data_IF_581827074521
#
_entry.id   IF_581827074521
#
_cell.length_a   1.000
_cell.length_b   1.000
_cell.length_c   1.000
_cell.angle_alpha   90.00
_cell.angle_beta   90.00
_cell.angle_gamma   90.00
#
_symmetry.space_group_name_H-M   'P 1'
#
loop_
_entity.id
_entity.type
_entity.pdbx_description
1 polymer ?
#
# COMPACT_ATOMS: atom_id res chain seq x y z
N UNK A 1 1.67 1.91 -19.71
CA UNK A 1 1.45 0.56 -19.66
C UNK A 1 0.55 0.06 -18.73
N UNK A 2 -0.13 -0.71 -18.23
CA UNK A 2 -0.79 -1.18 -17.07
C UNK A 2 0.28 -2.31 -16.15
N UNK A 3 0.28 -2.20 -15.65
CA UNK A 3 1.55 -2.40 -14.58
C UNK A 3 1.55 -3.90 -14.11
N UNK A 4 0.05 -4.58 -14.23
CA UNK A 4 -0.18 -5.99 -13.80
C UNK A 4 -0.66 -6.84 -14.71
N UNK A 5 0.13 -6.38 -16.09
CA UNK A 5 -0.09 -7.46 -17.58
C UNK A 5 0.78 -8.07 -17.54
N UNK A 6 2.12 -8.12 -16.57
CA UNK A 6 3.00 -8.94 -16.52
C UNK A 6 3.49 -8.56 -15.49
N UNK A 7 4.17 -9.98 -14.94
CA UNK A 7 5.41 -9.71 -13.68
C UNK A 7 6.51 -8.78 -14.03
N UNK A 8 6.91 -9.15 -15.37
CA UNK A 8 8.11 -7.82 -15.56
C UNK A 8 7.65 -6.29 -15.25
N UNK A 9 6.27 -5.90 -16.03
CA UNK A 9 6.16 -4.43 -15.78
C UNK A 9 5.89 -4.39 -14.40
N UNK A 10 5.23 -4.86 -13.47
CA UNK A 10 4.91 -5.22 -12.11
C UNK A 10 6.64 -4.33 -11.74
N UNK A 11 7.79 -5.65 -11.54
CA UNK A 11 8.87 -5.42 -11.30
C UNK A 11 9.24 -4.28 -11.38
N UNK A 12 9.31 -3.46 -12.85
CA UNK A 12 9.69 -2.83 -13.60
C UNK A 12 9.42 -1.63 -12.68
N UNK A 13 7.73 -0.99 -12.28
CA UNK A 13 7.21 -0.13 -11.65
C UNK A 13 7.68 0.08 -10.12
N UNK A 14 7.95 -1.57 -9.40
CA UNK A 14 8.15 -1.35 -8.17
C UNK A 14 9.78 -1.03 -8.09
N UNK A 15 10.92 -1.56 -8.90
CA UNK A 15 11.81 -1.49 -9.29
C UNK A 15 12.25 0.41 -9.70
N UNK A 16 11.25 1.16 -10.19
CA UNK A 16 11.91 2.69 -10.90
C UNK A 16 10.56 3.47 -10.21
N UNK A 17 9.67 2.78 -8.95
CA UNK A 17 8.97 3.95 -8.54
C UNK A 17 9.56 5.43 -7.51
N UNK A 18 10.98 5.06 -7.03
CA UNK A 18 11.58 5.87 -6.01
C UNK A 18 12.18 6.84 -7.01
N UNK A 19 12.52 6.71 -8.39
CA UNK A 19 13.13 7.04 -9.83
C UNK A 19 12.05 8.30 -10.09
N UNK A 20 10.93 7.87 -10.12
CA UNK A 20 9.91 8.63 -10.63
C UNK A 20 9.18 9.26 -9.95
N UNK A 21 9.13 9.70 -8.33
CA UNK A 21 8.43 10.57 -7.14
C UNK A 21 9.45 10.89 -6.19
N UNK A 22 9.86 11.95 -6.13
CA UNK A 22 10.57 13.07 -5.87
C UNK A 22 10.20 13.17 -4.70
N UNK A 23 9.80 12.98 -3.89
CA UNK A 23 9.27 12.64 -2.42
C UNK A 23 9.98 11.14 -1.74
N UNK A 24 10.59 10.36 -2.42
CA UNK A 24 10.90 9.15 -2.20
C UNK A 24 12.08 9.24 -2.06
N UNK A 25 12.29 9.39 -1.04
CA UNK A 25 14.32 9.42 -0.48
C UNK A 25 15.23 8.15 -0.57
N UNK A 26 14.37 6.77 -0.34
CA UNK A 26 15.10 5.60 -0.54
C UNK A 26 14.24 4.53 -0.74
N UNK A 27 14.65 3.27 -1.53
CA UNK A 27 13.21 2.09 -1.07
C UNK A 27 14.32 0.80 -1.21
N UNK A 28 13.65 0.03 -0.24
CA UNK A 28 14.01 -1.38 -0.06
C UNK A 28 12.96 -2.49 -0.64
N UNK A 29 12.17 -1.89 -1.49
CA UNK A 29 11.17 -2.57 -1.86
C UNK A 29 11.90 -3.91 -3.07
N UNK A 30 11.30 -5.17 -2.64
CA UNK A 30 12.47 -6.43 -3.05
C UNK A 30 10.78 -6.94 -4.01
N UNK A 31 10.80 -7.49 -5.08
CA UNK A 31 9.96 -8.78 -5.61
C UNK A 31 10.33 -9.68 -5.02
N UNK A 32 9.79 -10.99 -4.43
CA UNK A 32 10.68 -12.18 -3.97
C UNK A 32 9.93 -12.76 -5.07
N UNK A 33 10.15 -13.49 -6.20
CA UNK A 33 9.07 -14.78 -6.35
C UNK A 33 9.50 -15.97 -5.57
N UNK A 34 8.38 -16.77 -5.52
CA UNK A 34 8.00 -17.67 -4.72
C UNK A 34 8.17 -19.04 -5.61
N UNK A 35 7.36 -18.73 -6.92
CA UNK A 35 7.36 -19.98 -7.70
C UNK A 35 6.92 -19.34 -9.20
N UNK A 36 6.37 -20.18 -10.18
CA UNK A 36 5.80 -19.70 -11.26
C UNK A 36 4.68 -19.07 -11.45
N UNK A 37 3.93 -18.94 -10.63
CA UNK A 37 2.28 -18.32 -10.33
C UNK A 37 2.67 -17.47 -9.07
N UNK A 38 3.61 -17.57 -8.48
CA UNK A 38 3.69 -16.07 -7.03
C UNK A 38 4.53 -15.71 -6.89
N UNK A 39 4.67 -14.18 -6.31
CA UNK A 39 5.64 -13.42 -5.87
C UNK A 39 5.32 -12.96 -4.57
N UNK A 40 6.00 -12.22 -3.80
CA UNK A 40 5.75 -11.18 -2.41
C UNK A 40 6.65 -10.55 -3.09
N UNK A 41 6.00 -8.82 -2.28
CA UNK A 41 6.49 -7.53 -2.76
C UNK A 41 6.64 -7.20 -1.34
N UNK A 42 7.68 -6.83 -0.95
CA UNK A 42 7.87 -6.38 0.72
C UNK A 42 9.30 -5.67 0.77
N UNK A 43 9.08 -5.07 1.72
CA UNK A 43 10.30 -3.40 2.37
C UNK A 43 9.86 -2.24 2.64
N UNK A 44 10.20 -1.57 2.45
CA UNK A 44 9.78 0.45 2.90
C UNK A 44 10.14 1.21 1.79
N UNK A 45 9.15 2.13 1.30
CA UNK A 45 9.82 3.63 0.92
C UNK A 45 9.94 4.44 1.94
N UNK A 46 11.02 5.43 2.26
CA UNK A 46 11.25 5.63 3.24
C UNK A 46 11.35 7.47 2.49
N UNK A 47 10.55 8.29 2.87
CA UNK A 47 10.36 10.11 2.66
C UNK A 47 11.11 10.86 3.20
N UNK A 48 11.14 12.27 3.17
CA UNK A 48 11.58 13.55 3.94
C UNK A 48 10.65 13.08 5.78
N UNK A 49 11.05 13.99 6.10
CA UNK A 49 10.37 14.32 8.04
C UNK A 49 10.36 12.87 8.68
N UNK A 50 11.22 11.76 7.91
CA UNK A 50 11.43 10.90 8.76
C UNK A 50 10.02 9.66 9.07
N UNK A 51 9.03 10.05 7.60
CA UNK A 51 7.89 9.28 7.37
C UNK A 51 8.31 8.07 6.49
N UNK A 52 7.69 6.77 6.55
CA UNK A 52 7.81 5.45 5.73
C UNK A 52 6.52 4.94 5.53
N UNK A 53 6.61 4.34 4.81
CA UNK A 53 5.54 3.30 3.91
C UNK A 53 6.39 1.89 4.02
N UNK A 54 5.65 1.25 4.98
CA UNK A 54 6.39 -0.64 4.94
C UNK A 54 5.06 -1.11 4.22
N UNK A 55 5.68 -1.99 3.29
CA UNK A 55 4.65 -2.50 2.33
C UNK A 55 4.82 -4.37 2.63
N UNK A 56 4.05 -4.72 2.15
CA UNK A 56 4.06 -6.47 1.96
C UNK A 56 2.83 -6.54 1.29
N UNK A 57 2.65 -7.35 0.14
CA UNK A 57 2.00 -7.92 -0.51
C UNK A 57 2.05 -9.34 -1.19
N UNK A 58 1.04 -10.21 -1.07
CA UNK A 58 1.27 -11.31 -1.82
C UNK A 58 0.38 -11.55 -2.85
N UNK A 59 1.30 -11.63 -3.71
CA UNK A 59 0.81 -11.55 -5.46
C UNK A 59 0.63 -13.31 -5.93
N UNK A 60 -0.71 -13.32 -6.73
CA UNK A 60 -0.98 -14.23 -7.85
C UNK A 60 -0.24 -13.93 -8.96
N UNK A 61 0.30 -14.74 -10.28
CA UNK A 61 0.57 -14.78 -11.42
C UNK A 61 -0.50 -15.56 -12.25
N UNK A 62 -1.36 -15.10 -12.99
CA UNK A 62 -2.48 -15.78 -13.49
C UNK A 62 -2.81 -15.10 -14.79
N UNK A 63 -2.08 -16.09 -15.73
CA UNK A 63 -2.28 -15.95 -17.48
C UNK A 63 -1.49 -14.45 -17.53
N UNK A 64 -0.23 -14.39 -16.67
CA UNK A 64 0.56 -13.57 -17.00
C UNK A 64 0.36 -11.90 -15.89
N UNK A 65 -1.18 -11.95 -15.83
CA UNK A 65 -1.84 -10.82 -14.82
C UNK A 65 -1.07 -11.06 -13.37
N UNK A 66 -0.81 -9.67 -12.78
CA UNK A 66 -0.42 -9.79 -11.85
C UNK A 66 -2.14 -9.57 -10.66
N UNK A 67 -2.12 -10.08 -9.78
CA UNK A 67 -3.48 -10.33 -8.54
C UNK A 67 -2.64 -9.79 -7.59
N UNK A 68 -3.03 -8.65 -6.54
CA UNK A 68 -3.00 -8.98 -4.88
C UNK A 68 -3.61 -9.88 -4.41
N UNK A 69 -2.97 -11.18 -3.70
CA UNK A 69 -4.47 -12.04 -2.93
C UNK A 69 -4.10 -11.11 -1.62
N UNK A 70 -3.39 -10.94 -1.34
CA UNK A 70 -3.65 -9.74 0.18
C UNK A 70 -2.17 -8.83 0.61
N UNK A 71 -2.65 -8.32 0.85
CA UNK A 71 -1.53 -6.67 1.52
C UNK A 71 -1.78 -6.58 2.96
N UNK A 72 -0.63 -5.82 3.56
CA UNK A 72 -0.29 -4.94 4.71
C UNK A 72 -0.01 -3.68 4.29
N UNK A 73 -0.47 -2.44 4.63
CA UNK A 73 0.59 -1.21 3.84
C UNK A 73 0.23 -0.37 5.75
N UNK A 74 1.61 0.00 6.32
CA UNK A 74 1.81 0.90 7.25
C UNK A 74 2.24 2.01 6.63
N UNK A 75 1.56 3.25 7.27
CA UNK A 75 2.42 4.50 7.18
C UNK A 75 2.37 4.49 8.48
N UNK A 76 3.95 5.52 8.86
CA UNK A 76 4.44 5.57 9.77
C UNK A 76 4.86 7.10 9.73
N UNK A 77 5.03 7.99 11.07
CA UNK A 77 5.75 9.10 11.03
C UNK A 77 6.80 9.17 11.89
N UNK A 78 7.34 9.93 12.50
CA UNK A 78 8.78 10.01 13.72
C UNK A 78 8.31 9.28 15.14
N UNK A 79 6.88 9.67 14.88
CA UNK A 79 6.38 9.60 16.46
C UNK A 79 5.96 7.98 16.85
N UNK A 80 5.87 7.31 15.53
CA UNK A 80 4.53 6.21 15.37
C UNK A 80 3.91 5.95 14.18
N UNK A 81 3.28 4.95 14.34
CA UNK A 81 2.40 4.68 13.27
C UNK A 81 1.34 5.53 13.23
N UNK A 82 0.84 5.91 12.18
CA UNK A 82 -0.02 6.41 11.92
C UNK A 82 -1.33 6.22 11.32
N UNK A 83 -1.08 5.18 9.93
CA UNK A 83 -2.25 4.06 9.62
C UNK A 83 -1.53 3.13 9.29
N UNK A 84 -3.23 2.01 8.98
CA UNK A 84 -2.06 0.93 8.36
C UNK A 84 -3.60 0.54 7.33
N UNK A 85 -3.59 -0.49 5.90
CA UNK A 85 -4.58 -1.10 5.41
C UNK A 85 -4.14 -2.43 5.37
N UNK A 86 -4.91 -3.40 5.57
CA UNK A 86 -5.69 -4.81 5.35
C UNK A 86 -6.37 -5.01 4.50
N UNK A 87 -6.26 -6.13 4.39
CA UNK A 87 -7.16 -6.94 3.07
C UNK A 87 -8.24 -8.35 4.26
N UNK A 88 -7.86 -7.77 5.52
CA UNK A 88 -9.32 -8.76 6.47
C UNK A 88 -10.49 -8.31 6.53
N UNK A 89 -11.38 -9.57 6.02
CA UNK A 89 -12.69 -9.15 5.61
C UNK A 89 -13.57 -9.38 6.60
N UNK A 90 -14.23 -7.75 7.22
CA UNK A 90 -15.28 -7.69 8.23
C UNK A 90 -16.99 -7.62 7.76
N UNK A 91 -17.36 -8.88 7.41
CA UNK A 91 -18.50 -8.93 6.54
C UNK A 91 -19.27 -8.21 7.25
N UNK A 92 -19.32 -8.73 8.30
CA UNK A 92 -20.86 -8.05 9.47
C UNK A 92 -20.27 -6.47 9.95
N UNK A 93 -19.62 -5.70 9.36
CA UNK A 93 -19.54 -4.39 9.47
C UNK A 93 -19.80 -3.43 8.14
N UNK A 94 -21.07 -2.81 8.39
CA UNK A 94 -21.59 -2.63 7.35
C UNK A 94 -21.12 -0.96 7.23
N UNK A 95 -20.22 -0.44 7.92
CA UNK A 95 -19.45 0.97 7.55
C UNK A 95 -18.09 0.23 6.29
N UNK A 96 -17.62 -0.64 6.37
CA UNK A 96 -16.78 -1.27 5.46
C UNK A 96 -17.09 -2.03 3.88
N UNK A 97 -18.79 -2.60 4.25
CA UNK A 97 -19.03 -3.27 2.96
C UNK A 97 -18.90 -2.70 2.02
N UNK A 98 -18.95 -1.06 2.02
CA UNK A 98 -18.97 -0.71 0.41
C UNK A 98 -17.60 -0.85 -0.03
N UNK A 99 -16.43 -1.20 0.54
CA UNK A 99 -14.75 -1.57 0.14
C UNK A 99 -14.53 -2.88 0.05
N UNK A 100 -15.17 -3.75 1.01
CA UNK A 100 -15.07 -5.08 1.43
C UNK A 100 -13.81 -5.62 0.46
N UNK A 101 -12.51 -6.52 0.88
CA UNK A 101 -12.38 -6.36 2.56
C UNK A 101 -11.37 -5.60 2.54
N UNK A 102 -11.10 -4.14 1.57
CA UNK A 102 -10.29 -3.17 1.75
C UNK A 102 -10.68 -1.93 2.97
N UNK A 103 -10.08 -1.89 3.77
CA UNK A 103 -10.12 -0.64 5.04
C UNK A 103 -8.39 -0.17 5.50
N UNK A 104 -8.81 1.00 6.29
CA UNK A 104 -7.48 1.45 6.68
C UNK A 104 -7.93 1.09 8.23
N UNK A 105 -7.02 1.77 9.03
CA UNK A 105 -7.19 1.79 10.55
C UNK A 105 -6.41 3.20 10.53
N UNK A 106 -6.90 3.96 11.64
CA UNK A 106 -6.55 5.25 11.76
C UNK A 106 -6.72 5.44 13.21
N UNK A 107 -5.93 6.53 13.69
CA UNK A 107 -6.53 7.16 15.43
C UNK A 107 -8.10 8.14 15.34
N UNK A 108 -8.12 7.65 16.73
CA UNK A 108 -7.52 8.00 17.96
C UNK A 108 -6.98 6.02 18.75
N UNK A 109 -8.10 5.37 18.28
CA UNK A 109 -7.60 4.23 18.09
C UNK A 109 -7.73 3.21 17.00
N UNK A 110 -6.24 3.00 16.37
CA UNK A 110 -5.48 2.77 15.41
C UNK A 110 -5.89 1.45 15.31
N UNK A 111 -5.96 0.20 16.34
CA UNK A 111 -7.05 -1.34 16.31
C UNK A 111 -8.67 -1.41 16.23
N UNK A 112 -9.31 -0.69 16.46
CA UNK A 112 -10.80 -0.63 15.90
C UNK A 112 -10.84 0.33 15.25
N UNK A 113 -10.53 1.70 15.24
CA UNK A 113 -10.92 2.86 14.52
C UNK A 113 -10.73 2.56 12.65
N UNK A 114 -11.69 1.70 12.29
CA UNK A 114 -11.44 1.63 10.78
C UNK A 114 -12.27 2.27 9.72
N UNK A 115 -11.63 2.68 8.88
CA UNK A 115 -12.98 3.63 7.53
C UNK A 115 -12.65 2.93 6.26
N UNK A 116 -13.52 2.89 5.26
CA UNK A 116 -13.41 2.48 4.03
C UNK A 116 -12.26 2.46 3.42
N UNK A 117 -11.36 1.67 2.30
CA UNK A 117 -10.36 2.44 2.21
C UNK A 117 -10.50 2.05 0.14
N UNK A 118 -11.53 3.49 -0.17
CA UNK A 118 -11.99 3.03 -1.67
C UNK A 118 -11.07 3.43 -2.65
N UNK A 119 -10.17 3.47 -2.75
CA UNK A 119 -8.76 3.45 -3.56
C UNK A 119 -7.79 2.33 -3.62
N UNK A 120 -8.19 1.67 -2.54
CA UNK A 120 -7.27 0.22 -2.46
C UNK A 120 -8.11 -0.80 -3.17
N UNK A 121 -7.17 -1.63 -4.59
CA UNK A 121 -8.06 -2.62 -5.13
C UNK A 121 -7.04 -3.69 -5.17
N UNK A 122 -7.09 -5.06 -5.41
CA UNK A 122 -6.43 -6.27 -5.70
C UNK A 122 -6.02 -6.05 -7.75
N UNK A 123 -6.65 -5.41 -8.14
CA UNK A 123 -5.89 -5.55 -9.87
C UNK A 123 -5.44 -4.44 -10.18
N UNK A 124 -5.07 -3.42 -9.81
CA UNK A 124 -4.57 -2.77 -9.57
C UNK A 124 -3.34 -2.39 -8.34
N UNK A 125 -2.44 -1.30 -8.84
CA UNK A 125 -1.19 -0.72 -7.76
C UNK A 125 -1.46 -0.05 -6.91
N UNK A 126 -1.48 -0.30 -5.61
CA UNK A 126 -2.06 0.68 -4.78
C UNK A 126 -0.94 1.23 -4.23
N UNK A 127 0.42 1.11 -4.10
CA UNK A 127 1.41 2.29 -3.24
C UNK A 127 1.05 4.06 -4.31
N UNK A 128 1.12 4.09 -6.01
CA UNK A 128 0.61 5.18 -5.97
C UNK A 128 -0.39 6.12 -5.04
N UNK A 129 -1.53 5.39 -4.50
CA UNK A 129 -2.61 6.41 -3.97
C UNK A 129 -1.87 6.52 -2.14
N UNK A 130 -0.95 5.74 -1.99
CA UNK A 130 -0.41 5.39 -0.51
C UNK A 130 0.65 6.57 -0.38
N UNK A 131 1.41 6.37 -1.76
CA UNK A 131 2.63 7.60 -2.01
C UNK A 131 1.55 8.90 -1.92
N UNK A 132 0.50 9.47 -2.45
CA UNK A 132 0.38 10.65 -2.40
C UNK A 132 -0.48 10.99 -1.53
N UNK A 133 -0.96 9.78 -0.33
CA UNK A 133 -1.65 10.45 1.07
C UNK A 133 -0.35 10.43 1.88
N UNK A 134 1.00 10.24 1.62
CA UNK A 134 2.50 10.96 2.71
C UNK A 134 2.77 11.83 1.78
N UNK A 135 2.39 12.32 0.61
CA UNK A 135 3.00 13.63 -0.12
C UNK A 135 1.99 14.59 0.70
N UNK A 136 0.76 14.44 0.92
CA UNK A 136 -0.66 15.33 2.01
C UNK A 136 0.34 15.61 3.17
N UNK A 137 1.21 14.17 3.74
CA UNK A 137 1.14 14.44 4.97
C UNK A 137 2.18 15.43 5.61
N UNK A 138 3.24 15.25 4.26
CA UNK A 138 4.40 16.53 4.33
C UNK A 138 3.91 17.49 4.08
N UNK A 139 3.15 17.86 3.31
CA UNK A 139 2.40 19.07 2.97
C UNK A 139 2.13 19.73 3.88
N UNK A 140 1.17 18.93 4.98
CA UNK A 140 0.51 19.24 5.59
C UNK A 140 1.11 19.48 7.67
N UNK A 141 2.19 19.05 7.75
CA UNK A 141 2.95 18.96 8.87
C UNK A 141 2.01 17.75 9.75
N UNK A 142 1.92 16.71 9.24
CA UNK A 142 1.75 15.97 9.37
C UNK A 142 0.32 15.23 10.43
N UNK A 143 -0.96 16.00 9.61
CA UNK A 143 -2.50 15.97 9.90
C UNK A 143 -3.29 14.92 8.70
N UNK A 144 -3.28 13.80 9.36
CA UNK A 144 -4.04 12.83 8.44
C UNK A 144 -5.00 13.77 7.98
N UNK A 145 -5.55 13.53 6.61
CA UNK A 145 -6.36 13.98 6.77
C UNK A 145 -7.51 13.17 6.03
N UNK A 146 -9.01 13.33 6.95
CA UNK A 146 -9.49 11.81 6.39
C UNK A 146 -10.80 12.29 5.69
N UNK A 147 -11.23 11.86 4.88
CA UNK A 147 -12.06 11.97 3.89
C UNK A 147 -14.02 12.28 4.25
#
# INVERSE_FOLDING_TARGET
MNQFQSIHDYEEFIYTIAVTRPSITGSTLAVIRRGKGSAILRGELRFAGGYRLLVQERLAIENSTVIIESYGYEIWGISGKLAWYDSQPHPNDPILARTLPHHKHIPPDLKHNRIPAVHIYFTQPNLPVLIEEIEELLSSNGRLIVP
#
